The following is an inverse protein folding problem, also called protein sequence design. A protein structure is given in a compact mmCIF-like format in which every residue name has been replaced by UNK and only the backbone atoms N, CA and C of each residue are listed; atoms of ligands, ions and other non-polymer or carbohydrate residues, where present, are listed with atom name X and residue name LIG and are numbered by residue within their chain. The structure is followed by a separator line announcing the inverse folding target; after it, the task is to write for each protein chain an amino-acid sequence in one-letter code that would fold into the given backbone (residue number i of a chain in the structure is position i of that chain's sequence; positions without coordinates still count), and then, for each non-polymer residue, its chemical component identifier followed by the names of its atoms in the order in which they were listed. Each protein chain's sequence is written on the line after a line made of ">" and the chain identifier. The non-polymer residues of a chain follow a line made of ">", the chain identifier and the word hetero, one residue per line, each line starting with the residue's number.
data_IF_253766340926
#
_entry.id   IF_253766340926
#
_cell.length_a   1.000
_cell.length_b   1.000
_cell.length_c   1.000
_cell.angle_alpha   90.00
_cell.angle_beta   90.00
_cell.angle_gamma   90.00
#
_symmetry.space_group_name_H-M   'P 1'
#
loop_
_entity.id
_entity.type
_entity.pdbx_description
1 polymer ?
#
# COMPACT_ATOMS: atom_id res chain seq x y z
N UNK A 1 -13.95 -34.73 27.20
CA UNK A 1 -14.61 -34.18 25.79
C UNK A 1 -13.19 -33.41 25.04
N UNK A 2 -12.98 -33.83 24.17
CA UNK A 2 -11.87 -32.47 22.75
C UNK A 2 -13.06 -31.56 22.32
N UNK A 3 -12.90 -30.41 22.78
CA UNK A 3 -13.31 -29.76 22.31
C UNK A 3 -13.35 -29.45 21.35
N UNK A 4 -13.98 -29.15 19.95
CA UNK A 4 -14.56 -28.79 18.88
C UNK A 4 -13.39 -27.82 17.96
N UNK A 5 -12.77 -28.96 17.21
CA UNK A 5 -11.54 -27.70 16.57
C UNK A 5 -12.25 -27.05 15.61
N UNK A 6 -11.86 -25.38 15.66
CA UNK A 6 -12.33 -24.43 14.78
C UNK A 6 -12.47 -24.98 13.48
N UNK A 7 -13.56 -24.98 12.53
CA UNK A 7 -14.17 -24.88 10.90
C UNK A 7 -12.45 -23.96 9.87
N UNK A 8 -11.68 -23.85 10.61
CA UNK A 8 -11.15 -22.71 9.55
C UNK A 8 -10.25 -23.24 9.14
N UNK A 9 -9.88 -24.69 8.86
CA UNK A 9 -8.44 -25.20 8.64
C UNK A 9 -7.09 -24.91 9.01
N UNK A 10 -6.75 -23.59 10.08
CA UNK A 10 -5.61 -23.64 10.83
C UNK A 10 -5.80 -24.49 11.71
N UNK A 11 -4.18 -24.89 11.94
CA UNK A 11 -4.26 -26.00 13.50
C UNK A 11 -3.49 -25.08 14.66
N UNK A 12 -4.46 -24.88 15.86
CA UNK A 12 -4.26 -24.44 16.96
C UNK A 12 -3.88 -25.44 17.72
N UNK A 13 -2.53 -25.55 18.05
CA UNK A 13 -1.97 -26.50 19.44
C UNK A 13 -2.19 -25.09 20.54
N UNK A 14 -2.67 -25.60 21.66
CA UNK A 14 -3.26 -25.23 22.64
C UNK A 14 -1.61 -26.09 23.65
N UNK A 15 -0.76 -25.10 24.40
CA UNK A 15 0.68 -25.31 25.07
C UNK A 15 -0.24 -24.32 26.93
N UNK A 16 0.46 -25.19 27.79
CA UNK A 16 -0.26 -24.21 29.23
C UNK A 16 -0.31 -22.58 29.40
N UNK A 17 0.99 -21.73 28.76
CA UNK A 17 0.65 -20.42 28.63
C UNK A 17 0.07 -19.96 27.21
N UNK A 18 0.43 -20.45 25.81
CA UNK A 18 0.07 -20.32 24.52
C UNK A 18 -0.55 -21.39 23.66
N UNK A 19 -1.17 -20.11 22.79
CA UNK A 19 -2.03 -20.85 21.60
C UNK A 19 -0.53 -20.42 20.12
N UNK A 20 -0.66 -21.51 19.98
CA UNK A 20 0.48 -21.94 18.98
C UNK A 20 -0.37 -22.45 17.43
N UNK A 21 -0.02 -21.30 16.48
CA UNK A 21 -0.68 -21.44 15.06
C UNK A 21 0.08 -21.70 14.01
N UNK A 22 0.15 -22.87 13.10
CA UNK A 22 1.28 -23.11 12.11
C UNK A 22 0.67 -22.34 10.82
N UNK A 23 1.33 -21.79 9.90
CA UNK A 23 1.39 -21.15 9.14
C UNK A 23 1.38 -21.68 8.16
N UNK A 24 0.72 -21.16 6.61
CA UNK A 24 0.53 -22.44 5.40
C UNK A 24 2.28 -21.91 4.68
N UNK A 25 2.35 -23.10 4.29
CA UNK A 25 3.53 -22.48 2.91
C UNK A 25 3.87 -21.64 2.31
N UNK A 26 2.51 -20.53 1.83
CA UNK A 26 2.16 -19.63 1.29
C UNK A 26 1.02 -18.67 1.86
N UNK A 27 1.36 -17.90 2.59
CA UNK A 27 0.54 -17.10 3.40
C UNK A 27 -0.23 -15.91 2.56
N UNK A 28 -0.91 -15.81 1.90
CA UNK A 28 -1.61 -15.34 0.34
C UNK A 28 -2.91 -15.25 0.10
N UNK A 29 -3.69 -14.58 -0.13
CA UNK A 29 -5.43 -14.38 -0.58
C UNK A 29 -6.02 -14.80 0.67
N UNK A 30 -6.78 -16.23 -0.12
CA UNK A 30 -7.89 -16.72 0.82
C UNK A 30 -7.29 -17.48 2.25
N UNK A 31 -5.48 -18.07 2.28
CA UNK A 31 -5.75 -18.54 3.28
C UNK A 31 -5.16 -17.15 4.30
N UNK A 32 -4.75 -16.11 4.00
CA UNK A 32 -4.91 -14.94 4.56
C UNK A 32 -6.14 -14.13 5.38
N UNK A 33 -6.99 -14.32 4.65
CA UNK A 33 -8.66 -14.10 5.29
C UNK A 33 -8.57 -15.16 6.06
N UNK A 34 -8.29 -16.79 6.12
CA UNK A 34 -8.87 -17.73 6.88
C UNK A 34 -8.43 -17.28 8.20
N UNK A 35 -6.80 -17.04 8.27
CA UNK A 35 -5.87 -16.74 8.95
C UNK A 35 -6.48 -15.50 9.95
N UNK A 36 -6.95 -14.80 8.84
CA UNK A 36 -7.16 -13.19 10.23
C UNK A 36 -8.09 -14.08 10.81
N UNK A 37 -9.30 -14.96 10.38
CA UNK A 37 -10.49 -15.28 10.94
C UNK A 37 -10.19 -16.63 11.96
N UNK A 38 -9.46 -17.60 11.89
CA UNK A 38 -8.56 -18.30 12.96
C UNK A 38 -8.53 -17.34 14.06
N UNK A 39 -7.84 -16.35 13.34
CA UNK A 39 -6.84 -15.53 14.88
C UNK A 39 -7.91 -14.89 15.97
N UNK A 40 -9.10 -14.21 15.08
CA UNK A 40 -10.37 -13.48 15.24
C UNK A 40 -11.36 -14.53 16.47
N UNK A 41 -11.23 -15.95 15.91
CA UNK A 41 -12.10 -16.67 16.54
C UNK A 41 -11.42 -16.30 18.08
N UNK A 42 -10.19 -17.14 17.87
CA UNK A 42 -8.93 -17.68 18.97
C UNK A 42 -8.98 -16.61 20.08
N UNK A 43 -8.74 -15.34 19.56
CA UNK A 43 -9.32 -14.01 20.47
C UNK A 43 -10.60 -14.37 20.83
N UNK A 44 -12.07 -14.61 20.67
CA UNK A 44 -12.61 -14.30 21.06
C UNK A 44 -13.48 -15.49 22.11
N UNK A 45 -12.66 -15.97 22.36
CA UNK A 45 -12.42 -17.39 23.33
C UNK A 45 -12.85 -17.16 24.73
N UNK A 46 -13.45 -17.77 25.76
CA UNK A 46 -13.88 -17.26 27.28
C UNK A 46 -12.16 -17.36 27.67
N UNK A 47 -11.23 -18.58 27.44
CA UNK A 47 -10.63 -18.34 27.96
C UNK A 47 -8.99 -17.77 27.29
N UNK A 48 -8.77 -16.41 27.14
CA UNK A 48 -7.48 -16.03 26.22
C UNK A 48 -6.12 -17.17 26.68
N UNK A 49 -5.46 -16.82 25.81
CA UNK A 49 -4.27 -17.43 26.34
C UNK A 49 -3.17 -16.31 26.60
N UNK A 50 -1.91 -16.12 27.65
CA UNK A 50 -1.43 -15.28 27.72
C UNK A 50 -0.58 -14.64 26.62
N UNK A 51 -0.38 -15.93 25.48
CA UNK A 51 0.76 -15.24 24.12
C UNK A 51 -0.07 -15.95 23.25
N UNK A 52 -0.02 -15.29 21.83
CA UNK A 52 -0.24 -16.26 20.76
C UNK A 52 1.17 -16.60 20.01
N UNK A 53 1.20 -17.45 19.25
CA UNK A 53 2.79 -17.78 18.65
C UNK A 53 2.10 -18.33 17.51
N UNK A 54 2.53 -17.30 16.28
CA UNK A 54 2.59 -17.64 14.77
C UNK A 54 4.10 -18.33 14.52
N UNK A 55 3.71 -20.20 13.84
CA UNK A 55 5.29 -20.58 13.59
C UNK A 55 5.08 -20.43 12.15
N UNK A 56 6.23 -19.75 11.50
CA UNK A 56 6.44 -19.65 10.54
C UNK A 56 7.36 -20.63 9.68
N UNK A 57 7.92 -21.37 10.11
CA UNK A 57 8.69 -22.85 9.93
C UNK A 57 8.55 -22.85 8.26
N UNK A 58 7.45 -23.34 7.84
CA UNK A 58 7.06 -23.34 6.64
C UNK A 58 6.73 -22.44 5.86
N UNK A 59 6.74 -21.46 6.19
CA UNK A 59 6.45 -20.11 5.04
C UNK A 59 7.13 -19.95 4.41
N UNK A 60 7.17 -19.93 3.19
CA UNK A 60 8.37 -19.39 1.86
C UNK A 60 7.36 -18.38 0.98
N UNK A 61 6.38 -18.15 1.04
CA UNK A 61 5.51 -16.66 0.72
C UNK A 61 5.02 -16.00 1.14
N UNK A 62 5.27 -15.02 1.03
CA UNK A 62 3.62 -13.77 1.83
C UNK A 62 3.56 -13.03 0.78
N UNK A 63 2.16 -12.37 0.42
CA UNK A 63 2.34 -11.53 -0.63
C UNK A 63 1.41 -10.05 0.54
N UNK A 64 0.51 -9.41 0.25
CA UNK A 64 0.04 -8.26 0.48
C UNK A 64 -0.63 -8.32 1.64
N UNK A 65 -1.92 -9.45 0.86
CA UNK A 65 -2.56 -9.91 2.02
C UNK A 65 -2.47 -10.82 3.38
N UNK A 66 -1.13 -11.46 3.07
CA UNK A 66 -0.44 -11.96 4.07
C UNK A 66 -0.10 -10.95 5.34
N UNK A 67 0.83 -9.49 4.78
CA UNK A 67 1.01 -8.37 5.57
C UNK A 67 -0.25 -8.50 5.83
N UNK A 68 -1.29 -8.01 5.39
CA UNK A 68 -2.15 -7.33 5.93
C UNK A 68 -3.20 -8.08 7.19
N UNK A 69 -3.68 -9.48 7.28
CA UNK A 69 -3.65 -10.17 7.94
C UNK A 69 -2.91 -9.80 9.68
N UNK A 70 -1.36 -10.53 8.65
CA UNK A 70 -0.59 -10.19 10.42
C UNK A 70 -1.07 -8.79 10.77
N UNK A 71 -0.96 -7.69 10.45
CA UNK A 71 -0.91 -6.20 10.92
C UNK A 71 -2.48 -6.20 11.09
N UNK A 72 -3.56 -7.11 10.66
CA UNK A 72 -4.92 -6.82 11.31
C UNK A 72 -5.00 -7.87 12.80
N UNK A 73 -4.20 -9.11 13.29
CA UNK A 73 -4.09 -9.47 14.14
C UNK A 73 -3.45 -9.09 15.48
N UNK A 74 -2.43 -8.34 14.79
CA UNK A 74 -1.74 -7.76 15.59
C UNK A 74 -2.34 -6.88 16.30
N UNK A 75 -3.16 -6.13 15.91
CA UNK A 75 -4.01 -4.76 16.29
C UNK A 75 -4.89 -5.61 16.53
N UNK A 76 -5.59 -6.82 16.83
CA UNK A 76 -6.40 -7.23 17.68
C UNK A 76 -6.17 -7.75 18.68
N UNK A 77 -5.19 -8.57 19.20
CA UNK A 77 -4.45 -8.98 20.28
C UNK A 77 -3.44 -7.82 21.28
N UNK A 78 -3.19 -6.65 20.63
CA UNK A 78 -3.37 -5.20 21.67
C UNK A 78 -3.83 -4.82 22.13
N UNK A 79 -5.59 -4.99 21.33
CA UNK A 79 -6.43 -4.47 21.99
C UNK A 79 -7.03 -5.05 22.99
N UNK A 80 -6.49 -6.77 23.08
CA UNK A 80 -7.20 -7.70 24.35
C UNK A 80 -5.60 -8.16 25.34
N UNK A 81 -4.70 -6.96 25.05
CA UNK A 81 -3.62 -7.45 25.93
C UNK A 81 -2.64 -8.42 25.65
N UNK A 82 -2.79 -9.02 24.80
CA UNK A 82 -2.46 -10.24 24.08
C UNK A 82 -1.09 -10.49 23.55
N UNK A 83 -0.25 -10.81 23.75
CA UNK A 83 1.41 -10.99 23.56
C UNK A 83 1.23 -11.50 21.90
N UNK A 84 1.54 -11.49 21.19
CA UNK A 84 1.80 -12.49 19.84
C UNK A 84 2.84 -12.08 19.30
N UNK A 85 3.66 -13.17 18.92
CA UNK A 85 5.08 -13.82 18.80
C UNK A 85 5.09 -14.24 17.08
N UNK A 86 6.36 -14.16 16.54
CA UNK A 86 6.40 -14.85 14.96
C UNK A 86 7.73 -15.45 15.47
N UNK A 87 7.59 -17.29 14.80
CA UNK A 87 8.50 -17.74 15.51
C UNK A 87 8.82 -18.54 14.08
N UNK A 88 10.08 -19.14 13.81
CA UNK A 88 10.56 -20.12 12.69
C UNK A 88 10.51 -19.00 11.24
N UNK A 89 10.73 -17.64 11.75
CA UNK A 89 10.41 -16.76 10.10
C UNK A 89 12.33 -17.19 9.48
N UNK A 90 11.43 -17.57 8.35
CA UNK A 90 12.22 -17.88 7.16
C UNK A 90 13.00 -16.50 6.34
N UNK A 91 14.57 -16.82 6.29
CA UNK A 91 14.85 -15.42 5.35
C UNK A 91 14.27 -14.55 4.29
N UNK A 92 12.87 -14.95 3.38
CA UNK A 92 12.19 -14.51 2.45
C UNK A 92 11.05 -13.95 2.56
N UNK A 93 10.67 -14.48 4.33
CA UNK A 93 9.23 -13.46 5.17
C UNK A 93 10.05 -12.69 5.75
N UNK A 94 11.35 -12.81 6.25
CA UNK A 94 12.24 -11.66 7.30
C UNK A 94 12.13 -10.75 5.83
N UNK A 95 12.74 -10.52 5.07
CA UNK A 95 13.35 -9.61 4.24
C UNK A 95 12.09 -8.68 3.76
N UNK A 96 10.97 -9.51 3.99
CA UNK A 96 9.47 -8.75 3.71
C UNK A 96 9.06 -7.44 4.81
N UNK A 97 9.00 -8.79 5.96
CA UNK A 97 8.74 -7.73 7.25
C UNK A 97 10.01 -6.76 7.40
N UNK A 98 10.91 -7.09 7.46
CA UNK A 98 12.53 -5.88 7.07
C UNK A 98 11.74 -4.87 6.20
N UNK A 99 11.44 -4.92 4.91
CA UNK A 99 10.73 -3.88 3.54
C UNK A 99 10.04 -3.13 4.49
N UNK A 100 9.23 -3.38 4.84
CA UNK A 100 7.87 -3.06 5.38
C UNK A 100 7.65 -2.78 7.03
N UNK A 101 9.12 -2.43 7.70
CA UNK A 101 9.13 -2.01 8.51
C UNK A 101 8.42 -3.05 9.77
N UNK A 102 7.87 -3.91 9.66
CA UNK A 102 7.13 -5.00 10.50
C UNK A 102 7.82 -5.02 11.68
N UNK A 103 9.17 -5.11 11.14
CA UNK A 103 9.87 -5.97 11.73
C UNK A 103 10.50 -5.80 13.15
N UNK A 104 10.42 -4.17 13.18
CA UNK A 104 10.37 -2.75 14.23
C UNK A 104 9.17 -3.05 15.59
N UNK A 105 7.49 -3.59 14.52
CA UNK A 105 6.71 -3.65 15.38
C UNK A 105 6.07 -5.19 16.25
N UNK A 106 6.84 -5.99 15.17
CA UNK A 106 6.26 -7.65 16.01
C UNK A 106 7.44 -8.11 17.03
N UNK A 107 7.27 -9.04 17.54
CA UNK A 107 7.95 -9.90 18.44
C UNK A 107 8.64 -11.20 17.43
N UNK A 108 9.70 -10.93 16.82
CA UNK A 108 10.42 -12.38 16.05
C UNK A 108 11.01 -13.03 17.27
N UNK A 109 10.93 -14.32 17.90
CA UNK A 109 11.87 -15.32 18.85
C UNK A 109 12.14 -15.99 17.65
N UNK A 110 13.91 -16.95 18.05
CA UNK A 110 14.25 -17.56 17.18
C UNK A 110 13.55 -18.83 17.40
N UNK A 111 13.54 -20.13 16.71
CA UNK A 111 12.72 -21.19 16.53
C UNK A 111 13.69 -21.73 17.88
N UNK A 112 13.06 -22.42 19.13
CA UNK A 112 14.25 -23.04 20.05
C UNK A 112 15.18 -24.15 19.81
N UNK A 113 14.44 -24.51 18.60
CA UNK A 113 15.37 -25.93 17.98
C UNK A 113 15.85 -25.83 16.34
N UNK A 114 16.82 -25.16 16.53
CA UNK A 114 17.96 -25.39 15.78
C UNK A 114 19.10 -24.35 15.59
N UNK A 115 20.49 -24.69 16.50
CA UNK A 115 21.43 -23.67 15.86
C UNK A 115 21.95 -23.93 14.33
N UNK A 116 21.40 -23.13 13.27
CA UNK A 116 21.54 -23.38 12.04
C UNK A 116 22.71 -22.33 11.41
N UNK A 117 24.01 -22.28 11.41
CA UNK A 117 24.95 -21.67 11.50
C UNK A 117 24.65 -20.43 10.67
N UNK A 118 25.21 -19.04 10.90
CA UNK A 118 25.04 -17.86 10.50
C UNK A 118 25.54 -18.22 8.90
N UNK A 119 24.36 -18.43 8.22
CA UNK A 119 24.71 -18.35 6.82
C UNK A 119 24.80 -17.05 6.04
N UNK A 120 26.14 -16.72 5.49
CA UNK A 120 26.19 -15.80 4.48
C UNK A 120 25.20 -14.75 3.99
N UNK A 121 25.22 -13.48 4.33
CA UNK A 121 24.22 -12.54 3.63
C UNK A 121 23.57 -12.59 2.08
N UNK A 122 23.46 -13.77 1.50
CA UNK A 122 22.65 -13.90 0.10
C UNK A 122 21.57 -13.38 -0.13
N UNK A 123 21.83 -11.97 -1.12
CA UNK A 123 20.49 -10.96 -1.09
C UNK A 123 19.59 -12.10 -1.17
N UNK A 124 18.61 -11.97 -0.38
CA UNK A 124 17.02 -12.70 -0.37
C UNK A 124 16.48 -12.29 -1.04
N UNK A 125 15.83 -13.16 -2.53
CA UNK A 125 15.01 -12.84 -3.33
C UNK A 125 13.67 -12.07 -2.49
N UNK A 126 13.19 -10.82 -2.80
CA UNK A 126 11.74 -10.70 -2.30
C UNK A 126 10.59 -11.95 -3.05
N UNK A 127 9.56 -12.06 -2.77
CA UNK A 127 8.33 -12.70 -3.49
C UNK A 127 7.84 -11.91 -4.59
N UNK A 128 8.02 -12.71 -5.63
CA UNK A 128 7.09 -12.43 -7.30
C UNK A 128 5.73 -12.29 -6.75
N UNK A 129 5.07 -10.83 -6.60
CA UNK A 129 3.53 -10.98 -5.90
C UNK A 129 2.67 -11.02 -7.23
N UNK A 130 3.45 -10.06 -8.22
CA UNK A 130 2.68 -9.81 -9.56
C UNK A 130 3.73 -9.92 -10.87
N UNK A 131 4.02 -10.48 -11.90
CA UNK A 131 4.77 -10.23 -13.49
C UNK A 131 5.29 -8.94 -12.91
N UNK A 132 4.18 -8.19 -13.10
CA UNK A 132 4.77 -6.57 -13.36
C UNK A 132 6.04 -5.97 -12.46
N UNK A 133 6.50 -6.45 -11.32
CA UNK A 133 6.63 -6.32 -10.35
C UNK A 133 8.61 -6.25 -11.24
N UNK A 134 8.91 -7.34 -11.33
CA UNK A 134 10.06 -8.03 -12.26
C UNK A 134 10.37 -7.67 -13.27
N UNK A 135 9.15 -7.86 -14.45
CA UNK A 135 9.25 -7.19 -15.78
C UNK A 135 10.48 -6.39 -15.67
N UNK A 136 11.37 -6.48 -16.62
CA UNK A 136 12.68 -5.60 -17.08
C UNK A 136 12.52 -4.87 -18.32
N UNK A 137 11.28 -5.37 -18.87
CA UNK A 137 10.56 -4.21 -20.28
C UNK A 137 10.12 -3.01 -19.45
N UNK A 138 9.33 -3.68 -17.97
CA UNK A 138 8.43 -1.98 -17.80
C UNK A 138 9.72 -1.52 -16.60
N UNK A 139 10.20 -2.01 -16.26
CA UNK A 139 11.01 -1.40 -15.49
C UNK A 139 12.28 -0.33 -16.76
N UNK A 140 12.47 -0.92 -17.88
CA UNK A 140 13.33 0.16 -18.60
C UNK A 140 12.49 1.47 -18.91
N UNK A 141 11.41 0.82 -19.51
CA UNK A 141 9.79 1.81 -19.51
C UNK A 141 10.02 2.91 -18.68
N UNK A 142 9.70 2.31 -17.58
CA UNK A 142 9.55 3.26 -16.01
C UNK A 142 10.97 4.53 -16.15
N UNK A 143 12.12 3.95 -16.67
CA UNK A 143 13.44 4.66 -16.47
C UNK A 143 13.32 5.52 -17.47
N UNK A 144 12.88 5.20 -18.51
CA UNK A 144 12.92 6.12 -19.82
C UNK A 144 11.85 7.39 -19.92
N UNK A 145 10.94 6.95 -19.43
CA UNK A 145 9.49 7.52 -19.36
C UNK A 145 9.78 8.55 -18.19
N UNK A 146 10.29 8.39 -16.89
CA UNK A 146 10.56 9.06 -15.88
C UNK A 146 12.02 10.14 -16.18
N UNK A 147 12.79 9.28 -17.04
CA UNK A 147 13.89 10.69 -17.25
C UNK A 147 13.37 12.10 -17.78
N UNK A 148 12.72 11.56 -18.93
CA UNK A 148 11.91 12.17 -20.17
C UNK A 148 10.56 13.38 -19.18
N UNK A 149 9.62 12.51 -17.78
CA UNK A 149 9.19 13.44 -17.45
C UNK A 149 10.30 14.43 -16.27
N UNK A 150 11.52 13.98 -15.45
CA UNK A 150 12.03 14.82 -14.94
C UNK A 150 12.34 16.21 -15.96
N UNK A 151 12.99 15.86 -17.21
CA UNK A 151 13.09 17.08 -18.30
C UNK A 151 12.12 17.44 -18.12
N UNK A 152 10.92 17.41 -18.64
CA UNK A 152 9.71 18.31 -18.66
C UNK A 152 9.66 19.03 -16.99
N UNK A 153 9.80 18.03 -16.16
CA UNK A 153 9.38 18.88 -14.75
C UNK A 153 10.49 20.14 -14.62
N UNK A 154 11.85 20.00 -15.06
CA UNK A 154 12.94 21.01 -14.80
C UNK A 154 12.68 21.89 -15.46
N UNK A 155 12.05 21.92 -16.48
CA UNK A 155 11.44 23.50 -17.61
C UNK A 155 10.17 24.30 -16.66
N UNK A 156 9.38 22.91 -16.68
CA UNK A 156 8.17 23.63 -15.47
C UNK A 156 8.02 23.96 -14.51
N UNK A 157 9.63 23.99 -13.51
CA UNK A 157 9.86 24.23 -12.36
C UNK A 157 9.81 25.44 -11.95
N UNK A 158 10.74 26.68 -12.66
CA UNK A 158 10.82 27.62 -12.74
C UNK A 158 9.13 28.68 -12.57
N UNK A 159 8.26 28.50 -13.90
CA UNK A 159 7.29 29.31 -13.76
C UNK A 159 6.52 28.39 -12.47
N UNK A 160 6.40 27.27 -12.31
CA UNK A 160 5.41 26.96 -11.22
C UNK A 160 5.44 27.11 -10.11
N UNK A 161 7.21 26.97 -9.88
CA UNK A 161 8.20 27.58 -7.92
C UNK A 161 7.29 29.30 -7.80
N UNK A 162 8.02 30.13 -9.00
CA UNK A 162 7.64 31.62 -8.68
C UNK A 162 5.89 31.43 -8.66
N UNK A 163 4.79 30.74 -9.30
CA UNK A 163 3.69 31.16 -9.07
C UNK A 163 3.06 30.55 -7.99
N UNK A 164 3.38 29.40 -7.24
CA UNK A 164 3.07 28.52 -6.16
C UNK A 164 3.56 29.71 -4.46
N UNK A 165 4.42 30.43 -5.24
CA UNK A 165 5.55 31.27 -4.09
C UNK A 165 4.86 32.44 -3.48
N UNK A 166 4.04 33.26 -4.78
CA UNK A 166 3.05 34.46 -5.07
C UNK A 166 1.77 34.13 -4.92
N UNK A 167 0.96 32.98 -4.79
CA UNK A 167 -0.23 32.59 -4.25
C UNK A 167 -0.26 32.38 -3.01
N UNK A 168 0.77 31.53 -2.30
CA UNK A 168 0.41 31.42 -0.88
C UNK A 168 2.03 31.13 -0.18
N UNK A 169 2.33 31.37 1.22
CA UNK A 169 3.27 31.32 1.66
C UNK A 169 3.54 29.59 2.10
N UNK A 170 5.00 29.53 2.14
CA UNK A 170 5.42 27.67 2.58
C UNK A 170 6.42 27.26 1.06
N UNK A 171 6.53 26.43 1.44
CA UNK A 171 7.73 25.38 0.90
C UNK A 171 6.64 25.19 -0.75
N UNK A 172 7.27 24.88 -1.68
CA UNK A 172 7.41 24.41 -3.27
C UNK A 172 6.68 23.32 -3.59
N UNK A 173 7.60 22.18 -2.69
CA UNK A 173 6.99 21.04 -2.96
C UNK A 173 6.21 20.67 -1.42
N UNK A 174 5.56 19.71 -2.09
CA UNK A 174 4.80 18.61 -1.20
C UNK A 174 5.11 17.56 -0.70
N UNK A 175 5.37 16.78 0.25
CA UNK A 175 5.48 15.16 0.10
C UNK A 175 4.69 14.94 1.47
N UNK A 176 3.77 13.38 1.02
CA UNK A 176 3.34 12.72 2.16
C UNK A 176 3.87 11.15 1.95
N UNK A 177 3.60 10.61 2.91
CA UNK A 177 3.92 8.97 3.25
C UNK A 177 3.03 8.22 2.75
N UNK A 178 3.12 7.69 1.48
CA UNK A 178 2.30 6.84 0.97
C UNK A 178 3.20 5.02 1.10
N UNK A 179 1.74 4.37 1.00
CA UNK A 179 2.50 2.68 1.41
C UNK A 179 2.37 2.38 -0.71
N UNK A 180 3.60 1.54 -1.19
CA UNK A 180 3.81 1.09 -2.26
C UNK A 180 3.56 -0.63 -1.93
N UNK A 181 4.48 -1.21 -2.93
CA UNK A 181 4.43 -2.71 -3.42
C UNK A 181 4.77 -2.93 -1.58
N UNK A 182 3.62 -4.14 -1.55
CA UNK A 182 3.87 -4.88 0.02
C UNK A 182 3.60 -3.93 0.97
N UNK A 183 2.87 -2.82 0.69
CA UNK A 183 3.21 -1.75 2.18
C UNK A 183 4.01 -1.24 1.90
N UNK A 184 5.75 -1.65 1.58
CA UNK A 184 6.70 -0.42 1.96
C UNK A 184 6.49 1.45 2.16
N UNK A 185 6.84 1.86 2.93
CA UNK A 185 6.26 3.07 2.95
C UNK A 185 7.15 3.79 2.02
N UNK A 186 7.00 4.80 1.61
CA UNK A 186 7.85 5.76 0.99
C UNK A 186 7.35 7.49 0.27
N UNK A 187 8.05 8.54 0.31
CA UNK A 187 7.49 9.61 0.29
C UNK A 187 7.33 9.95 -0.80
N UNK A 188 6.16 10.20 -1.01
CA UNK A 188 5.32 10.85 -2.22
C UNK A 188 5.33 12.07 -2.76
N UNK A 189 6.07 12.93 -3.70
CA UNK A 189 6.45 14.14 -4.14
C UNK A 189 5.29 15.09 -5.17
N UNK A 190 5.25 15.85 -4.74
CA UNK A 190 4.46 16.67 -5.24
C UNK A 190 5.07 18.22 -5.66
N UNK A 191 4.15 19.17 -6.54
CA UNK A 191 4.30 20.43 -6.32
C UNK A 191 2.94 21.03 -5.38
N UNK A 192 3.21 21.81 -4.58
CA UNK A 192 2.14 22.25 -3.55
C UNK A 192 1.12 23.13 -4.07
N UNK A 193 -0.13 22.34 -3.84
CA UNK A 193 -1.36 23.02 -4.71
C UNK A 193 -2.37 23.34 -3.52
N UNK A 194 -2.62 22.82 -2.15
CA UNK A 194 -2.99 23.21 -1.05
C UNK A 194 -2.79 24.48 0.05
N UNK A 195 -2.95 24.95 1.03
CA UNK A 195 -2.46 25.80 2.04
C UNK A 195 -1.67 25.24 2.43
N UNK A 196 -0.81 25.60 3.71
CA UNK A 196 -0.02 25.37 4.51
C UNK A 196 -0.64 24.36 6.00
N UNK A 197 -1.90 24.71 6.20
CA UNK A 197 -2.63 23.88 6.89
C UNK A 197 -3.89 23.39 6.41
N UNK A 198 -3.79 22.65 5.57
CA UNK A 198 -4.61 21.65 4.97
C UNK A 198 -4.80 20.74 5.68
N UNK A 199 -3.54 19.86 6.27
CA UNK A 199 -4.07 18.43 7.16
C UNK A 199 -5.21 19.30 8.48
N UNK A 200 -5.03 20.29 8.94
CA UNK A 200 -5.57 20.76 10.10
C UNK A 200 -7.14 20.71 9.24
N UNK A 201 -7.23 21.69 8.78
CA UNK A 201 -8.41 21.72 7.79
C UNK A 201 -9.26 20.81 7.57
N UNK A 202 -8.59 19.75 7.14
CA UNK A 202 -9.07 18.21 6.51
C UNK A 202 -9.77 17.62 7.91
N UNK A 203 -9.47 17.81 9.08
CA UNK A 203 -10.11 17.53 10.54
C UNK A 203 -11.14 17.85 10.65
N UNK A 204 -11.34 19.46 10.43
CA UNK A 204 -12.59 20.26 10.40
C UNK A 204 -13.59 19.66 9.76
N UNK A 205 -12.91 19.49 8.40
CA UNK A 205 -13.83 19.26 6.86
C UNK A 205 -14.71 18.02 7.22
N UNK A 206 -14.10 16.90 7.53
CA UNK A 206 -14.09 15.35 7.40
C UNK A 206 -15.76 15.11 7.61
N UNK A 207 -16.96 16.03 8.23
CA UNK A 207 -18.32 15.98 8.14
C UNK A 207 -18.96 16.00 7.04
N UNK A 208 -17.94 16.98 6.22
CA UNK A 208 -18.32 17.40 4.56
C UNK A 208 -17.79 16.30 3.84
N UNK A 209 -17.41 15.42 3.99
CA UNK A 209 -16.89 14.00 2.93
C UNK A 209 -17.77 13.91 2.25
N UNK A 210 -17.74 13.70 0.75
CA UNK A 210 -18.43 13.21 -0.13
C UNK A 210 -18.06 11.81 -0.89
N UNK A 211 -17.41 11.48 -0.44
CA UNK A 211 -17.16 9.76 -0.79
C UNK A 211 -17.33 8.72 0.36
N UNK A 212 -16.88 7.52 0.56
CA UNK A 212 -17.42 6.84 1.08
C UNK A 212 -16.81 6.75 2.86
N UNK A 213 -16.07 7.64 3.47
CA UNK A 213 -15.10 7.43 4.35
C UNK A 213 -13.49 7.15 4.40
N UNK A 214 -13.35 6.02 3.45
CA UNK A 214 -12.13 5.99 3.27
C UNK A 214 -11.34 6.94 2.15
N UNK A 215 -11.82 7.50 1.86
CA UNK A 215 -10.92 8.58 0.91
C UNK A 215 -11.71 10.20 1.17
N UNK A 216 -11.24 11.30 0.96
CA UNK A 216 -11.63 12.40 1.28
C UNK A 216 -11.78 12.93 0.36
N UNK A 217 -13.29 13.64 -0.16
CA UNK A 217 -13.38 14.46 -1.52
C UNK A 217 -14.38 15.43 -1.41
N UNK A 218 -13.73 16.24 -1.54
CA UNK A 218 -14.63 17.66 -1.71
C UNK A 218 -14.74 18.42 -2.61
N UNK A 219 -16.21 18.53 -3.52
CA UNK A 219 -16.16 19.54 -4.06
C UNK A 219 -15.90 21.17 -4.01
N UNK A 220 -15.08 21.81 -4.64
CA UNK A 220 -14.72 23.21 -3.77
C UNK A 220 -14.17 22.90 -2.70
N UNK A 221 -12.91 21.87 -2.47
CA UNK A 221 -12.15 21.93 -1.37
C UNK A 221 -11.37 23.62 -1.06
N UNK A 222 -11.73 23.92 0.16
CA UNK A 222 -10.99 25.24 0.51
C UNK A 222 -10.10 25.12 0.59
N UNK A 223 -9.69 24.03 0.99
CA UNK A 223 -7.60 24.14 1.23
C UNK A 223 -6.50 24.31 -0.50
N UNK A 224 -7.33 24.29 -1.47
CA UNK A 224 -6.47 24.60 -2.70
C UNK A 224 -6.52 26.06 -3.04
N UNK A 225 -5.42 26.03 -3.81
CA UNK A 225 -5.11 27.39 -3.67
C UNK A 225 -5.44 27.55 -4.83
N UNK A 226 -5.62 29.48 -5.59
CA UNK A 226 -5.76 29.47 -6.82
C UNK A 226 -4.48 29.06 -8.04
N UNK A 227 -3.51 28.65 -7.54
CA UNK A 227 -2.66 28.10 -8.31
C UNK A 227 -2.74 26.57 -7.98
N UNK A 228 -2.70 26.39 -7.25
CA UNK A 228 -2.94 24.63 -6.76
C UNK A 228 -4.27 24.13 -8.12
N UNK A 229 -5.41 25.02 -8.13
CA UNK A 229 -6.37 24.22 -8.62
C UNK A 229 -6.03 24.45 -10.19
N UNK A 230 -5.56 24.91 -10.50
CA UNK A 230 -4.30 25.24 -12.10
C UNK A 230 -3.43 24.05 -12.37
N UNK A 231 -2.75 23.92 -11.19
CA UNK A 231 -1.62 22.63 -11.08
C UNK A 231 -2.68 21.21 -11.15
N UNK A 232 -3.63 20.92 -10.52
CA UNK A 232 -4.32 20.12 -10.12
C UNK A 232 -5.30 19.61 -11.73
N UNK A 233 -5.75 20.45 -12.43
CA UNK A 233 -6.66 20.64 -13.40
C UNK A 233 -5.48 20.12 -14.78
N UNK A 234 -4.50 20.35 -14.50
CA UNK A 234 -3.72 20.16 -15.58
C UNK A 234 -2.56 18.73 -15.04
N UNK A 235 -3.05 18.34 -13.82
CA UNK A 235 -1.91 17.45 -13.44
C UNK A 235 -0.37 17.55 -13.18
N UNK A 236 -0.19 19.00 -13.58
CA UNK A 236 1.44 19.94 -13.17
C UNK A 236 1.94 19.47 -11.47
N UNK A 237 1.04 19.48 -10.67
CA UNK A 237 1.33 18.89 -9.61
C UNK A 237 1.93 17.75 -9.06
N UNK A 238 1.85 17.26 -10.25
CA UNK A 238 2.19 15.44 -9.94
C UNK A 238 3.28 15.03 -10.65
N UNK A 239 4.10 16.20 -11.54
CA UNK A 239 5.61 15.95 -11.86
C UNK A 239 6.41 15.55 -11.36
N UNK A 240 7.14 16.00 -9.67
CA UNK A 240 7.59 15.78 -9.09
C UNK A 240 7.71 13.88 -8.86
N UNK A 241 6.73 13.26 -9.13
CA UNK A 241 6.26 11.65 -8.74
C UNK A 241 7.49 11.15 -9.77
N UNK A 242 7.66 11.57 -11.04
CA UNK A 242 9.01 10.69 -11.83
C UNK A 242 10.15 10.49 -11.20
N UNK A 243 10.75 11.63 -10.18
CA UNK A 243 11.44 11.07 -8.93
C UNK A 243 11.25 10.03 -8.45
N UNK A 244 9.99 9.54 -8.12
CA UNK A 244 9.83 8.06 -6.92
C UNK A 244 9.82 7.06 -8.19
N UNK A 245 9.50 7.09 -9.09
CA UNK A 245 9.23 5.77 -10.47
C UNK A 245 10.89 5.81 -10.85
N UNK A 246 11.56 7.04 -10.10
CA UNK A 246 13.10 6.73 -11.21
C UNK A 246 13.85 6.18 -10.05
N UNK A 247 13.75 6.28 -8.43
CA UNK A 247 14.28 5.69 -7.71
C UNK A 247 13.37 4.07 -7.98
N UNK A 248 12.11 3.73 -8.61
CA UNK A 248 11.27 2.61 -8.12
C UNK A 248 10.68 2.58 -7.48
N UNK A 249 10.22 3.38 -6.52
CA UNK A 249 9.21 3.55 -5.38
C UNK A 249 7.83 3.28 -6.23
N UNK A 250 7.90 3.84 -7.41
CA UNK A 250 6.65 3.74 -8.31
C UNK A 250 6.89 3.29 -9.50
N UNK A 251 5.60 3.11 -10.14
CA UNK A 251 5.90 2.87 -11.87
C UNK A 251 5.17 4.17 -12.62
N UNK A 252 5.16 3.83 -13.63
CA UNK A 252 4.34 5.24 -14.78
C UNK A 252 2.72 4.32 -14.70
N UNK A 253 2.52 3.28 -14.36
CA UNK A 253 1.24 2.41 -14.87
C UNK A 253 1.13 1.37 -13.22
N UNK A 254 0.33 1.95 -12.49
CA UNK A 254 0.05 1.07 -11.55
C UNK A 254 -1.27 1.00 -10.35
N UNK A 255 -1.09 0.55 -9.10
CA UNK A 255 -2.42 1.02 -8.49
C UNK A 255 -2.19 2.58 -7.91
N UNK A 256 -3.06 3.53 -7.11
CA UNK A 256 -3.11 4.65 -6.78
C UNK A 256 -2.48 4.14 -5.18
N UNK A 257 -1.38 4.80 -4.98
CA UNK A 257 -0.58 4.91 -3.64
C UNK A 257 -1.78 5.09 -2.86
N UNK A 258 -1.87 4.18 -1.53
CA UNK A 258 -2.82 4.75 -0.35
C UNK A 258 -1.74 5.00 0.80
N UNK A 259 -2.29 6.29 1.52
CA UNK A 259 -2.05 6.68 2.87
C UNK A 259 -1.83 5.41 3.44
N UNK A 260 -1.01 5.51 4.88
CA UNK A 260 -1.37 4.57 5.67
C UNK A 260 -2.79 4.25 6.57
N UNK A 261 -3.28 5.62 6.56
CA UNK A 261 -4.34 5.39 7.24
C UNK A 261 -5.47 4.96 6.08
N UNK A 262 -5.67 5.22 4.98
CA UNK A 262 -6.43 4.35 4.55
C UNK A 262 -6.42 2.85 4.61
N UNK A 263 -4.82 2.57 4.20
CA UNK A 263 -4.55 1.06 4.27
C UNK A 263 -4.95 0.24 6.28
N UNK A 264 -5.12 1.35 7.18
CA UNK A 264 -5.13 0.96 8.80
C UNK A 264 -6.89 0.69 8.12
N UNK A 265 -7.77 0.93 7.91
CA UNK A 265 -8.95 0.61 7.84
C UNK A 265 -8.84 -0.23 6.78
N UNK A 266 -8.34 -0.79 5.76
CA UNK A 266 -8.85 -1.86 4.90
C UNK A 266 -8.95 -3.42 5.49
N UNK A 267 -9.65 -4.31 4.74
CA UNK A 267 -9.66 -5.45 4.91
C UNK A 267 -8.85 -6.23 3.98
N UNK A 268 -8.36 -7.93 4.61
CA UNK A 268 -7.36 -8.31 3.98
C UNK A 268 -7.20 -8.75 2.48
N UNK A 269 -8.98 -8.85 1.69
CA UNK A 269 -8.38 -8.64 0.38
C UNK A 269 -8.39 -7.07 -0.68
N UNK A 270 -8.61 -6.43 0.05
CA UNK A 270 -8.12 -4.98 -0.36
C UNK A 270 -6.59 -4.36 -0.44
N UNK A 271 -5.73 -5.71 0.76
CA UNK A 271 -4.58 -5.17 0.51
C UNK A 271 -3.96 -5.90 -0.89
N UNK A 272 -4.55 -6.74 -1.35
CA UNK A 272 -4.16 -6.91 -2.79
C UNK A 272 -3.61 -6.02 -3.97
N UNK A 273 -3.97 -4.90 -3.67
CA UNK A 273 -3.84 -3.75 -3.98
C UNK A 273 -2.52 -3.46 -4.48
N UNK A 274 -1.84 -4.14 -3.37
CA UNK A 274 -0.40 -3.57 -2.59
C UNK A 274 0.60 -4.35 -3.58
N UNK A 275 0.16 -5.87 -4.03
CA UNK A 275 1.19 -6.48 -4.99
C UNK A 275 1.82 -6.27 -6.01
N UNK A 276 1.27 -5.12 -6.53
CA UNK A 276 2.16 -4.48 -8.05
C UNK A 276 2.77 -2.60 -7.47
N UNK A 277 3.80 -2.64 -7.57
CA UNK A 277 4.21 -0.68 -7.87
C UNK A 277 2.98 -0.25 -7.51
N UNK A 278 2.95 1.17 -7.18
CA UNK A 278 2.08 2.01 -7.56
C UNK A 278 2.32 2.94 -8.79
N UNK A 279 1.36 3.39 -9.53
CA UNK A 279 1.40 3.91 -10.57
C UNK A 279 1.03 5.54 -10.06
N UNK A 280 2.00 6.56 -11.14
CA UNK A 280 1.74 7.66 -11.74
C UNK A 280 0.22 7.70 -12.27
N UNK A 281 0.04 7.14 -13.06
CA UNK A 281 -1.41 6.36 -13.82
C UNK A 281 -1.46 4.75 -13.72
N UNK A 282 -2.78 4.66 -13.76
CA UNK A 282 -3.52 3.64 -14.12
C UNK A 282 -5.31 3.18 -14.20
N UNK A 283 -5.59 2.12 -13.87
CA UNK A 283 -6.78 1.79 -14.97
C UNK A 283 -8.26 2.61 -13.66
N UNK A 284 -8.45 3.21 -12.80
CA UNK A 284 -9.17 4.30 -11.78
C UNK A 284 -8.82 5.29 -12.39
N UNK A 285 -7.76 6.17 -12.41
CA UNK A 285 -7.13 7.54 -13.09
C UNK A 285 -7.77 7.44 -14.81
N UNK A 286 -7.49 6.52 -15.60
CA UNK A 286 -8.01 6.77 -16.58
C UNK A 286 -9.51 6.56 -16.82
N UNK A 287 -10.43 5.78 -16.15
CA UNK A 287 -11.81 5.69 -16.43
C UNK A 287 -12.84 6.16 -15.32
N UNK A 288 -12.28 7.26 -14.42
CA UNK A 288 -13.15 8.15 -13.57
C UNK A 288 -12.62 8.79 -12.64
N UNK A 289 -11.68 8.71 -12.18
CA UNK A 289 -11.30 9.50 -11.09
C UNK A 289 -11.59 10.27 -10.34
N UNK A 290 -12.14 11.54 -9.98
CA UNK A 290 -12.87 12.06 -9.26
C UNK A 290 -14.55 11.67 -9.34
N UNK A 291 -14.91 11.44 -10.53
CA UNK A 291 -16.49 10.73 -10.56
C UNK A 291 -16.79 9.38 -9.66
N UNK A 292 -15.57 8.74 -9.28
CA UNK A 292 -15.57 7.85 -8.97
C UNK A 292 -15.65 7.66 -7.55
N UNK A 293 -16.53 7.66 -6.54
CA UNK A 293 -16.78 7.71 -5.31
C UNK A 293 -16.77 6.66 -4.04
N UNK A 294 -17.32 5.77 -4.35
CA UNK A 294 -17.36 4.27 -3.95
C UNK A 294 -15.46 3.44 -4.07
N UNK A 295 -15.32 3.08 -2.92
CA UNK A 295 -13.70 2.78 -2.91
C UNK A 295 -13.78 1.69 -3.22
N UNK A 296 -14.88 0.63 -3.14
CA UNK A 296 -14.90 -0.75 -3.62
C UNK A 296 -14.53 -0.54 -5.23
N UNK A 297 -15.01 0.64 -5.79
CA UNK A 297 -15.33 0.36 -7.22
C UNK A 297 -13.86 0.98 -7.55
N UNK A 298 -12.79 1.74 -6.67
CA UNK A 298 -11.70 1.63 -6.86
C UNK A 298 -10.67 0.51 -7.02
N UNK A 299 -10.89 -0.07 -5.85
CA UNK A 299 -10.29 -1.69 -6.01
C UNK A 299 -10.62 -2.50 -6.98
N UNK A 300 -11.81 -2.86 -7.02
CA UNK A 300 -12.21 -3.37 -8.56
C UNK A 300 -11.55 -2.88 -9.59
N UNK A 301 -11.43 -2.06 -10.05
CA UNK A 301 -10.52 -1.38 -11.24
C UNK A 301 -8.87 -1.27 -11.01
N UNK A 302 -8.58 -1.30 -9.23
CA UNK A 302 -6.84 -1.56 -9.08
C UNK A 302 -6.88 -3.32 -9.69
N UNK A 303 -7.14 -4.01 -9.15
CA UNK A 303 -7.26 -5.16 -9.14
C UNK A 303 -7.50 -5.96 -11.05
N UNK A 304 -8.53 -4.92 -11.32
CA UNK A 304 -8.74 -5.67 -12.84
C UNK A 304 -7.54 -5.28 -13.96
N UNK A 305 -6.50 -4.10 -13.04
CA UNK A 305 -5.13 -3.81 -14.04
C UNK A 305 -4.67 -5.14 -13.37
N UNK A 306 -4.33 -5.24 -12.73
CA UNK A 306 -3.38 -6.48 -11.83
C UNK A 306 -4.05 -7.55 -12.89
N UNK A 307 -5.21 -8.68 -13.32
CA UNK A 307 -5.40 -9.54 -13.73
C UNK A 307 -5.41 -9.24 -15.14
N UNK A 308 -5.67 -8.10 -15.77
CA UNK A 308 -4.91 -7.84 -16.97
C UNK A 308 -4.16 -7.50 -17.71
N UNK A 309 -2.70 -7.37 -16.42
CA UNK A 309 -1.89 -6.28 -16.76
C UNK A 309 -1.20 -7.77 -18.48
N UNK A 310 -0.40 -6.00 -19.08
CA UNK A 310 0.63 -7.18 -19.82
C UNK A 310 1.36 -5.48 -20.38
N UNK A 311 2.20 -5.49 -20.71
CA UNK A 311 2.88 -4.22 -21.26
C UNK A 311 1.90 -3.31 -22.88
N UNK A 312 1.92 -3.86 -23.29
CA UNK A 312 0.42 -3.14 -24.11
C UNK A 312 -0.73 -2.36 -23.83
N UNK A 313 -0.55 -2.87 -21.92
CA UNK A 313 -2.11 -2.51 -21.42
C UNK A 313 -1.46 -1.31 -21.26
N UNK A 314 -0.50 -1.02 -20.23
CA UNK A 314 0.43 -0.36 -19.91
C UNK A 314 1.00 0.94 -20.49
N UNK A 315 1.38 1.07 -22.05
CA UNK A 315 0.98 1.75 -22.84
C UNK A 315 -0.71 2.32 -23.31
N UNK A 316 -1.59 1.45 -23.60
CA UNK A 316 -2.48 1.92 -23.68
C UNK A 316 -3.13 2.71 -22.47
N UNK A 317 -3.13 2.40 -21.22
CA UNK A 317 -3.38 3.67 -20.08
C UNK A 317 -2.28 4.79 -19.65
N UNK A 318 -1.37 4.62 -20.61
CA UNK A 318 0.05 5.97 -20.74
C UNK A 318 -1.23 6.60 -21.81
N UNK A 319 -0.88 5.98 -22.60
CA UNK A 319 -1.90 6.86 -24.05
C UNK A 319 -3.06 8.09 -23.35
N UNK A 320 -3.93 6.78 -23.08
CA UNK A 320 -5.28 7.31 -22.11
C UNK A 320 -5.15 8.28 -20.98
N UNK A 321 -4.03 8.49 -20.69
CA UNK A 321 -3.96 9.35 -19.63
C UNK A 321 -3.95 10.81 -20.44
N UNK A 322 -2.62 10.95 -21.08
CA UNK A 322 -2.20 11.68 -21.87
C UNK A 322 -4.16 12.07 -22.80
N UNK A 323 -4.25 11.80 -23.47
CA UNK A 323 -6.24 12.21 -23.76
C UNK A 323 -6.75 12.44 -22.77
N UNK A 324 -6.64 11.88 -21.09
CA UNK A 324 -7.20 12.58 -20.32
C UNK A 324 -7.37 13.46 -19.90
N UNK A 325 -5.41 13.91 -19.82
CA UNK A 325 -5.18 15.02 -19.08
C UNK A 325 -5.66 16.47 -20.30
N UNK A 326 -5.24 15.94 -21.89
CA UNK A 326 -6.18 17.06 -22.67
C UNK A 326 -7.14 17.74 -22.76
N UNK A 327 -7.99 16.42 -22.05
CA UNK A 327 -9.79 16.57 -22.47
C UNK A 327 -10.21 17.62 -21.17
N UNK A 328 -10.85 18.92 -21.72
CA UNK A 328 -11.41 19.89 -20.76
C UNK A 328 -12.40 19.75 -19.59
N UNK A 329 -12.81 18.56 -19.82
CA UNK A 329 -13.67 18.14 -18.64
C UNK A 329 -12.74 16.80 -17.91
N UNK A 330 -11.42 16.87 -18.06
CA UNK A 330 -10.40 15.82 -16.71
C UNK A 330 -10.87 15.93 -15.53
N UNK A 331 -12.01 15.79 -14.81
CA UNK A 331 -12.19 15.58 -13.96
C UNK A 331 -11.86 15.71 -12.37
N UNK A 332 -10.20 16.62 -12.57
CA UNK A 332 -9.57 17.11 -11.58
C UNK A 332 -10.28 17.95 -10.48
N UNK A 333 -10.84 18.14 -9.60
CA UNK A 333 -11.05 18.63 -8.75
C UNK A 333 -9.94 18.35 -7.66
#
# INVERSE_FOLDING_TARGET
>A
MADPVPETGFEVNFTNDAAVMQMPVRLAGVDAVAFKDACQQLLQESSLPEKIVFDFSQTTFIDSSGIGAIVSNVKSARLKEIKLVLTGVLPQVQAVLEMTALDKVLTIEPLETAATPATTRTKTELPTTHPSVRSKVKRFLDIVGSVVGLGITAVAFIPIAIAIKVDSPGPIFFSQTRLGWLGKPFKIWKFRSMCQDAEYIKKELESQNQADGKVFKMENDPRITKVGRILRKTSLDELPQFWNVLKGEMSLVGTRPPTPNEVDIYEVPEWQRLDVKPGMTGEWQVNGRSSIRNFEDIIRLDLRYQRNWNLAYDLKLILKTILVVFRKDSGAV
#
